data_IF_193874496476
#
_entry.id   IF_193874496476
#
_cell.length_a   1.000
_cell.length_b   1.000
_cell.length_c   1.000
_cell.angle_alpha   90.00
_cell.angle_beta   90.00
_cell.angle_gamma   90.00
#
_symmetry.space_group_name_H-M   'P 1'
#
loop_
_entity.id
_entity.type
_entity.pdbx_description
1 polymer ?
#
# COMPACT_ATOMS: atom_id res chain seq x y z
N UNK A 1 11.01 -7.79 1.95
CA UNK A 1 9.83 -6.91 3.10
C UNK A 1 9.08 -5.87 2.23
N UNK A 2 8.27 -5.24 2.52
CA UNK A 2 7.37 -4.29 2.23
C UNK A 2 7.39 -3.25 3.37
N UNK A 3 6.58 -1.89 2.53
CA UNK A 3 6.17 -1.26 4.13
C UNK A 3 4.62 -1.17 3.68
N UNK A 4 3.96 -1.26 4.59
CA UNK A 4 2.53 -1.55 5.10
C UNK A 4 2.05 0.23 5.45
N UNK A 5 1.19 0.93 4.88
CA UNK A 5 0.76 2.26 4.97
C UNK A 5 -0.29 1.77 6.17
N UNK A 6 -0.28 2.36 7.45
CA UNK A 6 -1.28 2.35 8.48
C UNK A 6 -1.57 4.36 8.99
N UNK A 7 -2.28 3.92 9.27
CA UNK A 7 -2.76 5.42 10.31
C UNK A 7 -2.35 5.45 11.41
N UNK A 8 -1.86 6.19 12.22
CA UNK A 8 -1.50 6.67 13.56
C UNK A 8 -2.69 7.18 14.21
N UNK A 9 -2.54 7.84 15.66
CA UNK A 9 -3.56 8.35 16.67
C UNK A 9 -4.20 9.51 16.05
N UNK A 10 -2.95 10.30 15.47
CA UNK A 10 -3.86 11.26 14.48
C UNK A 10 -4.08 11.35 13.44
N UNK A 11 -4.36 10.05 12.60
CA UNK A 11 -4.80 9.90 11.24
C UNK A 11 -4.04 10.29 10.35
N UNK A 12 -2.33 9.99 10.22
CA UNK A 12 -1.59 10.15 9.56
C UNK A 12 -1.39 9.16 9.07
N UNK A 13 -0.53 9.06 7.98
CA UNK A 13 -0.36 7.42 7.45
C UNK A 13 1.34 7.85 8.11
N UNK A 14 1.56 6.30 8.16
CA UNK A 14 3.24 5.96 8.80
C UNK A 14 3.32 4.82 8.19
N UNK A 15 5.05 4.67 7.42
CA UNK A 15 5.17 3.29 6.86
C UNK A 15 5.52 2.04 8.06
N UNK A 16 5.50 1.36 7.82
CA UNK A 16 5.38 -0.01 8.66
C UNK A 16 6.27 -1.09 7.96
N UNK A 17 7.64 -1.31 8.17
CA UNK A 17 8.27 -1.81 7.56
C UNK A 17 7.76 -3.38 8.01
N UNK A 18 6.90 -4.37 6.68
CA UNK A 18 6.98 -5.44 7.18
C UNK A 18 7.26 -6.86 6.78
N UNK A 19 7.60 -7.89 7.28
CA UNK A 19 8.53 -9.08 6.90
C UNK A 19 6.91 -9.94 6.34
N UNK A 20 7.31 -10.04 5.12
CA UNK A 20 6.45 -10.75 3.96
C UNK A 20 7.03 -12.53 3.13
N UNK A 21 6.22 -13.52 2.99
CA UNK A 21 6.79 -14.44 2.47
C UNK A 21 6.75 -14.15 0.70
N UNK A 22 7.49 -14.00 -0.17
CA UNK A 22 7.32 -13.82 -1.28
C UNK A 22 7.28 -15.19 -2.50
N UNK A 23 6.30 -15.49 -3.23
CA UNK A 23 6.74 -16.27 -4.27
C UNK A 23 7.63 -15.90 -5.33
N UNK A 24 6.73 -17.14 -6.49
CA UNK A 24 7.45 -16.44 -8.22
C UNK A 24 6.81 -15.12 -8.48
N UNK A 25 7.58 -15.00 -9.33
CA UNK A 25 7.12 -13.86 -10.13
C UNK A 25 6.24 -13.83 -11.47
N UNK A 26 5.17 -12.72 -11.59
CA UNK A 26 4.64 -13.24 -12.58
C UNK A 26 4.58 -11.61 -13.49
N UNK A 27 5.31 -11.31 -14.61
CA UNK A 27 5.62 -10.46 -15.13
C UNK A 27 6.19 -9.35 -14.49
N UNK A 28 5.21 -8.24 -14.50
CA UNK A 28 5.85 -7.11 -13.45
C UNK A 28 5.89 -7.18 -11.87
N UNK A 29 4.53 -8.27 -11.50
CA UNK A 29 4.33 -8.77 -10.21
C UNK A 29 4.65 -10.04 -9.19
N UNK A 30 4.88 -9.68 -7.99
CA UNK A 30 5.62 -10.41 -7.14
C UNK A 30 4.55 -11.47 -6.46
N UNK A 31 4.06 -12.69 -6.68
CA UNK A 31 3.13 -13.30 -5.52
C UNK A 31 3.81 -13.17 -4.05
N UNK A 32 3.09 -12.97 -3.10
CA UNK A 32 3.17 -12.90 -2.08
C UNK A 32 2.28 -14.03 -1.14
N UNK A 33 3.02 -14.74 -0.61
CA UNK A 33 2.62 -16.05 0.10
C UNK A 33 1.90 -16.18 1.76
N UNK A 34 2.60 -15.22 2.39
CA UNK A 34 2.48 -14.96 3.40
C UNK A 34 2.65 -13.66 4.27
N UNK A 35 2.33 -13.16 5.01
CA UNK A 35 2.65 -11.45 6.10
C UNK A 35 2.21 -10.63 5.59
N UNK A 36 0.76 -10.35 4.41
CA UNK A 36 -0.03 -9.37 4.62
C UNK A 36 -1.16 -9.78 4.41
N UNK A 37 -1.98 -9.04 4.77
CA UNK A 37 -3.68 -9.24 4.38
C UNK A 37 -4.51 -8.18 3.35
N UNK A 38 -5.86 -8.95 3.00
CA UNK A 38 -6.41 -8.25 2.08
C UNK A 38 -6.72 -6.98 2.19
N UNK A 39 -7.00 -5.96 1.69
CA UNK A 39 -7.23 -4.33 2.19
C UNK A 39 -5.96 -3.61 2.61
N UNK A 40 -4.93 -4.20 2.98
CA UNK A 40 -3.95 -3.66 3.03
C UNK A 40 -2.85 -2.81 1.77
N UNK A 41 -2.94 -1.37 2.46
CA UNK A 41 -1.96 -0.63 1.57
C UNK A 41 -0.84 -0.62 1.36
N UNK A 42 0.01 -0.98 0.18
CA UNK A 42 1.23 -1.56 0.40
C UNK A 42 2.23 -0.38 -0.35
N UNK A 43 3.08 0.73 -0.04
CA UNK A 43 3.55 1.45 -0.98
C UNK A 43 4.69 0.48 -2.44
N UNK A 44 4.11 0.38 -3.42
CA UNK A 44 4.69 0.04 -4.32
C UNK A 44 5.27 0.96 -5.32
N UNK A 45 5.81 2.10 -5.04
CA UNK A 45 6.39 3.38 -5.71
C UNK A 45 7.06 4.32 -4.05
N UNK A 46 8.57 4.60 -4.23
CA UNK A 46 9.66 5.18 -3.67
C UNK A 46 9.50 4.54 -2.30
N UNK A 47 9.69 3.32 -2.27
CA UNK A 47 10.08 2.83 -1.28
C UNK A 47 11.20 2.55 -0.76
N UNK A 48 12.09 3.23 -1.49
CA UNK A 48 13.90 3.42 -0.99
C UNK A 48 13.75 4.76 -0.15
N UNK A 49 13.14 5.21 -0.33
CA UNK A 49 13.03 6.86 0.91
C UNK A 49 12.55 6.37 2.18
N UNK A 50 11.79 5.03 2.41
CA UNK A 50 10.54 4.94 3.52
C UNK A 50 11.35 4.66 4.45
N UNK A 51 11.23 4.45 5.96
CA UNK A 51 11.79 3.68 6.91
C UNK A 51 10.78 4.14 7.81
N UNK A 52 11.05 2.89 9.42
CA UNK A 52 9.66 2.54 9.88
C UNK A 52 9.40 4.04 10.40
N UNK A 53 7.98 3.83 10.82
CA UNK A 53 7.29 5.25 11.01
C UNK A 53 7.25 6.69 10.17
N UNK A 54 8.29 6.41 9.14
CA UNK A 54 8.05 7.86 8.69
C UNK A 54 6.52 8.67 8.03
N UNK A 55 6.17 9.45 8.01
CA UNK A 55 5.33 10.47 7.83
C UNK A 55 5.10 10.12 6.21
N UNK A 56 4.16 9.59 5.84
CA UNK A 56 3.97 9.51 4.45
C UNK A 56 2.61 10.25 3.41
N UNK A 57 2.48 10.52 2.45
CA UNK A 57 1.57 11.52 1.93
C UNK A 57 1.11 10.39 0.61
N UNK A 58 0.01 9.95 0.60
CA UNK A 58 -0.18 9.77 -1.19
C UNK A 58 0.00 10.64 -1.98
N UNK A 59 0.84 9.94 -3.47
CA UNK A 59 0.78 10.79 -4.44
C UNK A 59 -0.40 10.83 -5.10
N UNK A 60 -0.97 11.71 -5.65
CA UNK A 60 -2.09 11.56 -6.95
C UNK A 60 -1.56 10.46 -7.49
N UNK A 61 -2.90 9.54 -7.48
CA UNK A 61 -2.85 8.42 -8.19
C UNK A 61 -3.01 8.74 -9.93
N UNK A 62 -1.79 8.60 -10.44
CA UNK A 62 -2.06 8.24 -12.42
C UNK A 62 -1.72 6.77 -12.31
N UNK A 63 -1.54 6.22 -11.77
CA UNK A 63 -2.13 4.58 -12.29
C UNK A 63 -3.37 4.25 -12.32
N UNK A 64 -4.53 4.71 -12.84
CA UNK A 64 -5.64 4.49 -13.32
C UNK A 64 -6.11 3.00 -13.73
N UNK A 65 -6.08 2.16 -12.27
CA UNK A 65 -6.62 0.86 -11.83
C UNK A 65 -7.63 0.65 -11.31
N UNK A 66 -7.90 1.62 -10.45
CA UNK A 66 -8.83 1.35 -9.76
C UNK A 66 -9.94 2.34 -9.84
N UNK A 67 -10.94 2.07 -11.26
CA UNK A 67 -12.19 2.74 -11.27
C UNK A 67 -12.66 2.50 -10.18
N UNK A 68 -13.49 4.42 -9.14
CA UNK A 68 -14.44 4.72 -8.78
C UNK A 68 -15.24 4.92 -8.81
N UNK A 69 -16.28 3.32 -10.06
CA UNK A 69 -17.59 3.50 -9.95
C UNK A 69 -18.57 3.04 -8.91
N UNK A 70 -18.22 3.61 -7.73
CA UNK A 70 -19.66 3.03 -6.69
C UNK A 70 -18.70 4.47 -5.95
N UNK A 71 -20.16 5.37 -5.42
CA UNK A 71 -21.93 5.56 -5.70
C UNK A 71 -22.30 6.68 -4.78
N UNK A 72 -22.54 7.49 -5.63
CA UNK A 72 -23.43 8.89 -5.03
C UNK A 72 -24.80 8.52 -5.41
N UNK A 73 -25.24 7.39 -5.33
CA UNK A 73 -26.97 7.01 -5.04
C UNK A 73 -27.14 8.04 -3.43
N UNK A 74 -27.55 9.22 -3.69
CA UNK A 74 -28.30 9.64 -2.47
C UNK A 74 -28.51 11.33 -2.65
N UNK A 75 -28.75 11.99 -4.09
CA UNK A 75 -29.64 13.24 -3.65
C UNK A 75 -30.79 12.91 -4.36
#
# INVERSE_FOLDING_TARGET
>A
HVFVLESDESGALRARQRIVQSGPMLGDDVLIESGLQAGEQVAANGSFKLYEGVRVALAADTNGGADRSTDTAAR
#
